data_IF_995168521694
#
_entry.id   IF_995168521694
#
_cell.length_a   1.000
_cell.length_b   1.000
_cell.length_c   1.000
_cell.angle_alpha   90.00
_cell.angle_beta   90.00
_cell.angle_gamma   90.00
#
_symmetry.space_group_name_H-M   'P 1'
#
loop_
_entity.id
_entity.type
_entity.pdbx_description
1 polymer ?
#
# COMPACT_ATOMS: atom_id res chain seq x y z
N UNK A 1 42.63 36.59 -5.32
CA UNK A 1 41.42 36.61 -4.12
C UNK A 1 39.89 35.86 -4.69
N UNK A 2 39.81 34.49 -4.12
CA UNK A 2 38.94 33.59 -4.68
C UNK A 2 37.78 33.62 -3.42
N UNK A 3 36.92 34.17 -4.32
CA UNK A 3 35.48 34.33 -3.57
C UNK A 3 35.14 32.99 -3.36
N UNK A 4 34.95 32.49 -2.07
CA UNK A 4 34.15 31.42 -1.65
C UNK A 4 32.77 31.18 -1.94
N UNK A 5 32.00 30.94 -2.90
CA UNK A 5 30.51 30.92 -3.39
C UNK A 5 30.17 30.57 -1.67
N UNK A 6 28.71 31.03 -1.27
CA UNK A 6 27.97 31.00 -0.32
C UNK A 6 27.60 29.56 -0.32
N UNK A 7 27.70 29.07 0.79
CA UNK A 7 27.38 27.61 1.54
C UNK A 7 25.95 27.88 1.58
N UNK A 8 25.05 27.42 1.09
CA UNK A 8 23.17 27.31 1.21
C UNK A 8 23.49 26.44 2.29
N UNK A 9 23.14 26.40 3.52
CA UNK A 9 23.07 25.67 4.35
C UNK A 9 22.09 24.45 3.88
N UNK A 10 22.30 23.10 3.96
CA UNK A 10 20.66 22.37 4.04
C UNK A 10 19.64 23.04 4.33
N UNK A 11 18.70 22.52 3.61
CA UNK A 11 17.59 23.14 4.14
C UNK A 11 17.49 22.45 5.99
N UNK A 12 16.79 22.99 6.32
CA UNK A 12 16.91 22.88 7.92
C UNK A 12 16.01 22.16 8.16
N UNK A 13 16.43 20.83 9.30
CA UNK A 13 15.33 19.82 9.47
C UNK A 13 14.19 20.15 9.66
N UNK A 14 13.38 21.37 10.40
CA UNK A 14 12.37 21.95 10.35
C UNK A 14 12.00 23.03 9.12
N UNK A 15 12.09 22.60 7.90
CA UNK A 15 11.47 23.31 6.60
C UNK A 15 10.05 23.26 6.34
N UNK A 16 9.82 24.04 6.19
CA UNK A 16 7.92 23.83 5.91
C UNK A 16 8.02 22.85 4.87
N UNK A 17 8.95 22.51 3.48
CA UNK A 17 9.22 21.59 2.64
C UNK A 17 9.15 20.18 3.73
N UNK A 18 9.96 20.17 4.69
CA UNK A 18 10.10 18.99 5.20
C UNK A 18 8.81 18.29 6.12
N UNK A 19 7.73 19.43 6.55
CA UNK A 19 6.86 19.44 7.10
C UNK A 19 5.80 18.55 6.12
N UNK A 20 5.79 19.13 5.08
CA UNK A 20 4.62 19.07 4.14
C UNK A 20 5.12 17.67 3.75
N UNK A 21 6.41 17.20 3.32
CA UNK A 21 6.80 15.92 3.01
C UNK A 21 6.30 15.21 3.79
N UNK A 22 6.60 15.22 5.32
CA UNK A 22 6.19 14.46 6.29
C UNK A 22 4.35 14.23 6.59
N UNK A 23 3.72 15.13 5.99
CA UNK A 23 2.38 15.32 5.91
C UNK A 23 1.96 14.27 4.87
N UNK A 24 2.54 14.29 3.72
CA UNK A 24 1.81 13.34 2.72
C UNK A 24 2.27 12.15 2.84
N UNK A 25 3.47 12.05 3.11
CA UNK A 25 4.05 10.21 3.72
C UNK A 25 2.78 9.94 4.26
N UNK A 26 2.77 10.45 5.73
CA UNK A 26 1.75 10.21 6.88
C UNK A 26 0.25 9.70 6.15
N UNK A 27 -0.22 10.40 5.17
CA UNK A 27 -1.57 10.53 4.33
C UNK A 27 -1.29 9.24 3.61
N UNK A 28 -0.07 9.24 2.68
CA UNK A 28 0.03 7.84 1.96
C UNK A 28 -0.05 6.38 2.82
N UNK A 29 0.79 6.70 4.04
CA UNK A 29 1.27 5.62 4.73
C UNK A 29 -0.05 5.16 5.14
N UNK A 30 -1.16 5.86 5.63
CA UNK A 30 -2.59 5.71 6.71
C UNK A 30 -3.25 5.08 5.30
N UNK A 31 -3.45 5.94 4.00
CA UNK A 31 -4.56 5.45 2.74
C UNK A 31 -3.89 3.63 2.20
N UNK A 32 -2.64 3.15 3.05
CA UNK A 32 -1.71 2.34 2.17
C UNK A 32 -2.01 1.24 3.38
N UNK A 33 -2.46 1.85 4.69
CA UNK A 33 -2.52 0.61 5.77
C UNK A 33 -3.99 0.29 5.85
N UNK A 34 -4.77 1.00 5.32
CA UNK A 34 -6.70 0.73 4.78
C UNK A 34 -6.62 -1.05 3.73
N UNK A 35 -5.68 -0.78 3.33
CA UNK A 35 -5.96 -1.62 2.44
C UNK A 35 -5.45 -3.14 3.08
N UNK A 36 -4.43 -3.65 4.29
CA UNK A 36 -3.66 -4.02 5.03
C UNK A 36 -4.90 -4.28 6.35
N UNK A 37 -5.50 -3.47 7.18
CA UNK A 37 -6.08 -3.74 7.65
C UNK A 37 -7.46 -3.72 7.95
N UNK A 38 -8.36 -3.54 6.45
CA UNK A 38 -9.99 -3.15 6.55
C UNK A 38 -10.29 -4.42 6.94
N UNK A 39 -9.47 -5.82 6.02
CA UNK A 39 -10.01 -7.13 6.11
C UNK A 39 -10.23 -7.99 7.76
N UNK A 40 -9.14 -7.31 8.86
CA UNK A 40 -9.51 -7.97 10.25
C UNK A 40 -10.34 -7.01 10.45
N UNK A 41 -10.81 -5.59 10.34
CA UNK A 41 -11.57 -5.19 10.85
C UNK A 41 -13.35 -5.51 10.46
N UNK A 42 -13.49 -6.09 9.16
CA UNK A 42 -14.74 -6.66 8.36
C UNK A 42 -15.04 -7.73 8.44
N UNK A 43 -13.84 -8.96 9.76
CA UNK A 43 -13.91 -10.49 9.70
C UNK A 43 -15.07 -10.49 10.42
N UNK A 44 -15.76 -10.07 11.11
CA UNK A 44 -16.96 -10.43 11.87
C UNK A 44 -18.09 -10.78 10.75
N UNK A 45 -17.97 -9.60 10.08
CA UNK A 45 -19.21 -9.24 8.95
C UNK A 45 -18.88 -10.17 7.44
N UNK A 46 -17.89 -11.01 7.97
CA UNK A 46 -17.51 -11.77 6.50
C UNK A 46 -18.14 -12.98 7.00
N UNK A 47 -18.01 -13.39 8.32
CA UNK A 47 -18.37 -14.35 8.75
C UNK A 47 -19.72 -14.69 8.62
N UNK A 48 -20.69 -13.77 8.86
CA UNK A 48 -22.11 -13.68 9.16
C UNK A 48 -22.42 -13.35 7.14
N UNK A 49 -21.82 -12.64 6.67
CA UNK A 49 -22.29 -12.90 5.40
C UNK A 49 -22.68 -14.15 4.67
N UNK A 50 -21.17 -14.96 4.78
CA UNK A 50 -20.97 -16.11 4.05
C UNK A 50 -21.17 -17.30 4.32
N UNK A 51 -21.53 -17.34 6.27
CA UNK A 51 -21.40 -17.98 6.86
C UNK A 51 -20.74 -19.00 7.16
N UNK A 52 -19.84 -18.68 7.37
CA UNK A 52 -18.22 -19.80 7.10
C UNK A 52 -17.33 -19.40 9.00
N UNK A 53 -16.87 -20.22 9.20
CA UNK A 53 -16.68 -20.22 10.45
C UNK A 53 -15.02 -19.71 10.39
N UNK A 54 -14.80 -19.00 11.40
CA UNK A 54 -13.70 -17.58 11.77
C UNK A 54 -12.44 -18.74 10.75
N UNK A 55 -12.00 -19.96 10.80
CA UNK A 55 -11.10 -20.20 10.03
C UNK A 55 -11.17 -20.21 8.84
N UNK A 56 -12.08 -20.23 7.83
CA UNK A 56 -12.47 -19.91 6.59
C UNK A 56 -12.26 -17.87 6.26
N UNK A 57 -13.25 -17.70 6.92
CA UNK A 57 -12.78 -15.67 7.39
C UNK A 57 -11.66 -15.17 7.56
N UNK A 58 -10.91 -15.95 7.91
CA UNK A 58 -9.54 -15.41 8.10
C UNK A 58 -8.47 -15.74 6.79
N UNK A 59 -9.32 -16.67 5.82
CA UNK A 59 -8.36 -16.84 4.47
C UNK A 59 -8.00 -15.41 3.52
N UNK A 60 -9.10 -14.60 3.62
CA UNK A 60 -8.72 -13.33 2.68
C UNK A 60 -7.20 -12.40 3.44
N UNK A 61 -6.99 -12.54 4.80
CA UNK A 61 -5.81 -11.59 5.80
C UNK A 61 -4.82 -12.74 5.44
N UNK A 62 -5.06 -13.89 5.21
CA UNK A 62 -3.60 -14.48 4.93
C UNK A 62 -3.83 -14.42 3.40
N UNK A 63 -3.97 -14.25 2.46
CA UNK A 63 -4.34 -13.80 1.01
C UNK A 63 -3.66 -12.41 0.68
N UNK A 64 -3.79 -11.95 1.76
CA UNK A 64 -3.92 -10.27 1.60
C UNK A 64 -1.93 -9.95 1.89
N UNK A 65 -1.70 -10.81 3.11
CA UNK A 65 -0.68 -10.80 3.36
C UNK A 65 0.34 -11.63 2.63
N UNK A 66 0.35 -12.91 1.68
CA UNK A 66 0.56 -13.22 0.42
C UNK A 66 0.83 -12.58 -0.41
N UNK A 67 -0.20 -11.91 -1.03
CA UNK A 67 -0.35 -10.70 -2.05
C UNK A 67 0.84 -9.79 -1.74
N UNK A 68 0.69 -9.11 -0.73
CA UNK A 68 1.31 -7.71 -0.74
C UNK A 68 3.06 -8.68 -0.07
N UNK A 69 3.33 -9.53 0.26
CA UNK A 69 4.98 -10.10 0.34
C UNK A 69 5.59 -9.97 -1.47
N UNK A 70 4.90 -10.60 -2.31
CA UNK A 70 4.78 -10.62 -3.31
C UNK A 70 4.56 -9.34 -3.90
N UNK A 71 3.70 -8.59 -3.27
CA UNK A 71 3.96 -7.76 -4.45
C UNK A 71 4.65 -6.58 -4.08
N UNK A 72 5.62 -6.77 -2.91
CA UNK A 72 6.95 -6.03 -2.89
C UNK A 72 7.83 -6.74 -3.53
N UNK A 73 8.37 -7.36 -3.97
CA UNK A 73 9.14 -8.15 -5.16
C UNK A 73 8.82 -7.89 -6.09
N UNK A 74 7.68 -7.53 -6.92
CA UNK A 74 6.92 -7.36 -8.19
C UNK A 74 6.68 -6.19 -8.45
N UNK A 75 6.77 -5.05 -7.71
CA UNK A 75 6.51 -3.24 -7.43
C UNK A 75 8.19 -2.84 -7.53
N UNK A 76 9.00 -3.63 -6.40
CA UNK A 76 10.40 -2.73 -6.66
C UNK A 76 11.04 -3.25 -7.86
N UNK A 77 11.21 -4.51 -8.76
CA UNK A 77 11.17 -4.75 -9.59
C UNK A 77 10.88 -3.89 -11.03
N UNK A 78 9.88 -3.56 -10.50
CA UNK A 78 9.12 -2.75 -11.44
C UNK A 78 9.52 -1.42 -11.58
N UNK A 79 9.61 -1.15 -10.39
CA UNK A 79 10.23 0.95 -10.13
C UNK A 79 12.26 0.75 -10.76
N UNK A 80 12.66 -0.24 -10.41
CA UNK A 80 14.00 0.04 -11.18
C UNK A 80 13.88 0.09 -12.63
N UNK A 81 13.12 -1.00 -13.00
CA UNK A 81 12.92 -0.66 -14.79
C UNK A 81 12.05 0.44 -15.29
N UNK A 82 11.04 0.45 -14.45
CA UNK A 82 10.41 1.58 -15.46
C UNK A 82 9.91 2.75 -14.79
N UNK A 83 10.72 3.25 -14.07
CA UNK A 83 9.98 4.01 -12.57
C UNK A 83 9.12 3.84 -11.94
N UNK A 84 9.28 5.26 -10.72
CA UNK A 84 7.72 4.69 -9.54
C UNK A 84 6.38 5.20 -10.20
N UNK A 85 6.56 6.05 -11.23
CA UNK A 85 4.85 6.80 -11.73
C UNK A 85 4.26 5.71 -12.08
N UNK A 86 4.39 4.82 -12.97
CA UNK A 86 3.76 3.66 -13.61
C UNK A 86 3.30 2.48 -12.73
N UNK A 87 4.28 1.71 -11.68
CA UNK A 87 3.41 0.92 -10.71
C UNK A 87 2.49 1.57 -9.90
N UNK A 88 2.91 2.94 -9.20
CA UNK A 88 1.87 3.65 -8.53
C UNK A 88 0.67 3.79 -9.12
N UNK A 89 0.85 3.96 -10.15
CA UNK A 89 -0.70 4.27 -10.86
C UNK A 89 -1.52 3.25 -11.02
N UNK A 90 -0.29 1.68 -11.19
CA UNK A 90 -1.19 0.32 -11.71
C UNK A 90 -1.68 -0.14 -10.50
N UNK A 91 -0.48 0.10 -9.36
CA UNK A 91 -1.07 -0.33 -8.08
C UNK A 91 -2.05 0.26 -7.39
N UNK A 92 -2.53 1.62 -7.49
CA UNK A 92 -3.82 2.32 -7.31
C UNK A 92 -5.03 2.10 -8.11
N UNK A 93 -4.71 1.68 -9.07
CA UNK A 93 -5.91 1.05 -9.58
C UNK A 93 -6.34 -0.12 -8.93
N UNK A 94 -5.27 -1.01 -8.84
CA UNK A 94 -5.55 -1.92 -8.51
C UNK A 94 -6.42 -2.10 -7.19
N UNK A 95 -6.00 -1.50 -6.15
CA UNK A 95 -6.35 -1.23 -4.82
C UNK A 95 -7.79 -1.15 -4.70
N UNK A 96 -8.02 0.48 -6.06
CA UNK A 96 -9.49 0.80 -6.39
C UNK A 96 -10.51 -0.46 -6.88
N UNK A 97 -10.05 -1.14 -7.13
CA UNK A 97 -10.72 -2.45 -8.55
C UNK A 97 -10.86 -3.37 -7.46
N UNK A 98 -9.71 -3.76 -6.50
CA UNK A 98 -10.08 -4.60 -5.50
C UNK A 98 -11.22 -4.43 -4.36
N UNK A 99 -10.73 -3.15 -4.05
CA UNK A 99 -12.47 -2.79 -2.73
C UNK A 99 -13.48 -2.78 -3.54
N UNK A 100 -13.83 -2.59 -5.14
CA UNK A 100 -14.90 -2.44 -5.64
C UNK A 100 -15.22 -4.07 -5.93
N UNK A 101 -14.47 -5.22 -6.66
CA UNK A 101 -14.78 -6.38 -6.63
C UNK A 101 -15.09 -6.94 -5.23
N UNK A 102 -14.18 -6.69 -4.01
CA UNK A 102 -14.43 -7.39 -3.07
C UNK A 102 -16.22 -6.87 -2.31
N UNK A 103 -16.44 -6.08 -3.05
CA UNK A 103 -17.77 -5.32 -2.35
C UNK A 103 -19.15 -6.24 -3.04
N UNK A 104 -18.42 -6.28 -4.58
CA UNK A 104 -19.11 -7.46 -5.58
C UNK A 104 -18.98 -9.07 -5.14
N UNK A 105 -18.11 -9.37 -4.59
CA UNK A 105 -18.33 -10.95 -4.19
C UNK A 105 -19.29 -11.51 -3.45
N UNK A 106 -19.88 -12.63 -4.34
CA UNK A 106 -21.12 -13.32 -3.75
C UNK A 106 -20.50 -14.37 -3.11
N UNK A 107 -19.14 -15.18 -2.60
CA UNK A 107 -18.59 -16.12 -2.48
C UNK A 107 -17.24 -15.53 -1.74
N UNK A 108 -16.77 -16.02 -0.49
CA UNK A 108 -15.52 -16.00 0.22
C UNK A 108 -14.36 -16.62 -0.75
N UNK A 109 -14.19 -17.25 -1.57
CA UNK A 109 -13.41 -17.53 -2.52
C UNK A 109 -13.09 -16.86 -3.20
N UNK A 110 -14.18 -15.85 -3.87
CA UNK A 110 -14.16 -14.17 -5.06
C UNK A 110 -13.29 -13.08 -3.93
N UNK A 111 -14.10 -12.97 -2.83
CA UNK A 111 -13.58 -12.64 -1.61
C UNK A 111 -11.88 -12.59 -0.83
N UNK A 112 -11.05 -13.49 -1.17
CA UNK A 112 -9.80 -13.80 -1.32
C UNK A 112 -9.30 -13.53 -2.19
N UNK A 113 -9.63 -13.59 -3.49
CA UNK A 113 -9.27 -13.70 -4.35
C UNK A 113 -8.52 -12.21 -4.33
N UNK A 114 -10.21 -10.87 -4.00
CA UNK A 114 -9.95 -9.82 -4.18
C UNK A 114 -8.61 -9.09 -3.35
N UNK A 115 -9.31 -9.48 -1.90
CA UNK A 115 -8.64 -8.94 -1.19
C UNK A 115 -6.56 -9.50 -1.49
N UNK A 116 -6.03 -10.97 -1.54
CA UNK A 116 -5.10 -11.13 -1.60
C UNK A 116 -4.23 -10.74 -3.51
N UNK A 117 -5.15 -10.84 -4.38
CA UNK A 117 -4.43 -10.44 -5.74
C UNK A 117 -4.09 -9.02 -5.67
N UNK A 118 -5.18 -8.19 -5.57
CA UNK A 118 -5.97 -6.80 -5.79
C UNK A 118 -4.91 -5.82 -4.59
N UNK A 119 -5.64 -6.13 -3.77
CA UNK A 119 -5.70 -5.18 -2.48
C UNK A 119 -4.03 -5.58 -1.53
N UNK A 120 -3.56 -6.72 -1.78
CA UNK A 120 -2.53 -7.11 -1.49
C UNK A 120 -1.60 -6.71 -2.07
N UNK A 121 -1.40 -7.03 -3.51
CA UNK A 121 -0.49 -6.23 -4.61
C UNK A 121 -0.34 -4.57 -4.76
N UNK A 122 -1.87 -4.09 -4.30
CA UNK A 122 -2.06 -2.93 -4.24
C UNK A 122 -1.40 -2.36 -3.31
N UNK A 123 -1.69 -2.23 -2.29
CA UNK A 123 -0.86 -1.86 -0.56
C UNK A 123 0.46 -2.10 -1.21
N UNK A 124 0.77 -2.93 -1.70
CA UNK A 124 2.33 -2.94 -1.48
C UNK A 124 3.58 -1.62 -2.43
N UNK A 125 2.99 -1.25 -3.59
CA UNK A 125 3.60 -0.13 -3.64
C UNK A 125 3.37 1.03 -3.48
N UNK A 126 2.76 1.01 -2.21
CA UNK A 126 2.58 2.41 -1.59
C UNK A 126 3.66 2.44 -0.19
N UNK A 127 3.87 1.51 0.26
CA UNK A 127 4.82 1.24 1.00
C UNK A 127 6.52 0.69 0.85
N UNK A 128 6.41 0.60 -0.08
CA UNK A 128 8.43 0.29 -0.79
C UNK A 128 8.67 1.69 -0.79
N UNK A 129 8.12 2.64 -1.77
CA UNK A 129 8.80 4.00 -1.95
C UNK A 129 9.05 4.80 -0.36
N UNK A 130 7.59 4.65 -0.18
CA UNK A 130 8.12 5.29 1.58
C UNK A 130 8.95 4.82 2.54
N UNK A 131 9.44 3.66 2.46
CA UNK A 131 10.19 3.46 3.44
C UNK A 131 11.84 3.82 2.41
N UNK A 132 12.05 4.10 1.64
CA UNK A 132 12.73 4.11 0.78
C UNK A 132 13.21 5.70 0.83
N UNK A 133 12.38 6.46 0.78
CA UNK A 133 12.15 7.90 0.58
C UNK A 133 12.90 8.59 2.18
N UNK A 134 12.38 7.29 3.21
CA UNK A 134 12.97 7.70 4.56
C UNK A 134 14.25 7.53 5.12
N UNK A 135 15.29 6.72 4.10
CA UNK A 135 15.94 6.00 4.38
C UNK A 135 17.33 6.42 3.76
N UNK A 136 16.94 7.84 3.04
CA UNK A 136 17.64 8.98 2.43
C UNK A 136 17.71 10.04 3.17
#
# INVERSE_FOLDING_TARGET
LTTISSNAAPPGIDSAYAWTRLAISVLLATIGGVGMWAVVVVLPAVQAEFGVDRAAASMPYTATMVGFAAGNVLVGRAIDRVGYWIPALVSSTALAAGFLLASLSGSILQFTFAQGLLIGLGTSAIFGPLIADISH
#
